data_IF_504262563085
#
_entry.id   IF_504262563085
#
_cell.length_a   1.000
_cell.length_b   1.000
_cell.length_c   1.000
_cell.angle_alpha   90.00
_cell.angle_beta   90.00
_cell.angle_gamma   90.00
#
_symmetry.space_group_name_H-M   'P 1'
#
loop_
_entity.id
_entity.type
_entity.pdbx_description
1 polymer ?
#
# COMPACT_ATOMS: atom_id res chain seq x y z
N UNK A 1 3.96 64.13 -12.49
CA UNK A 1 2.47 62.88 -11.33
C UNK A 1 3.32 61.77 -11.36
N UNK A 2 4.02 60.76 -10.43
CA UNK A 2 4.27 59.61 -10.23
C UNK A 2 3.48 58.84 -10.11
N UNK A 3 3.06 57.88 -11.12
CA UNK A 3 2.02 56.81 -10.59
C UNK A 3 2.44 55.80 -9.53
N UNK A 4 1.46 56.04 -8.40
CA UNK A 4 1.69 54.58 -7.63
C UNK A 4 1.43 54.01 -8.15
N UNK A 5 2.07 52.90 -8.37
CA UNK A 5 1.58 51.40 -8.51
C UNK A 5 1.23 50.64 -7.46
N UNK A 6 0.37 49.76 -7.35
CA UNK A 6 -0.87 49.67 -6.42
C UNK A 6 0.02 48.43 -5.75
N UNK A 7 -0.12 48.68 -4.16
CA UNK A 7 0.20 47.50 -3.48
C UNK A 7 -0.19 46.16 -3.74
N UNK A 8 0.50 45.23 -3.43
CA UNK A 8 -0.04 43.89 -3.79
C UNK A 8 -1.03 43.31 -3.08
N UNK A 9 -1.94 42.63 -3.13
CA UNK A 9 -3.16 42.63 -1.92
C UNK A 9 -2.71 41.78 -0.96
N UNK A 10 -2.63 42.34 0.49
CA UNK A 10 -2.55 41.50 1.65
C UNK A 10 -3.07 39.82 1.57
N UNK A 11 -2.54 38.34 1.26
CA UNK A 11 -3.25 37.89 1.70
C UNK A 11 -4.65 37.59 2.23
N UNK A 12 -5.50 37.39 1.99
CA UNK A 12 -6.77 37.10 3.10
C UNK A 12 -6.54 35.91 4.48
N UNK A 13 -6.81 36.32 5.41
CA UNK A 13 -6.13 35.10 6.49
C UNK A 13 -7.41 34.00 6.27
N UNK A 14 -8.48 33.76 5.30
CA UNK A 14 -8.79 32.47 5.12
C UNK A 14 -8.34 31.21 3.64
N UNK A 15 -7.39 32.40 2.98
CA UNK A 15 -6.51 31.21 2.04
C UNK A 15 -5.53 30.66 2.41
N UNK A 16 -5.48 29.13 2.13
CA UNK A 16 -4.51 28.14 2.31
C UNK A 16 -3.52 28.01 1.35
N UNK A 17 -2.31 27.65 1.44
CA UNK A 17 -1.81 27.25 0.73
C UNK A 17 -2.15 25.71 0.53
N UNK A 18 -2.04 25.31 -0.59
CA UNK A 18 -2.34 23.84 -1.57
C UNK A 18 -1.40 22.76 -0.74
N UNK A 19 0.04 23.37 -0.62
CA UNK A 19 1.10 22.19 -0.18
C UNK A 19 0.92 22.52 1.09
N UNK A 20 0.39 23.32 1.83
CA UNK A 20 0.07 23.19 3.15
C UNK A 20 -0.50 22.13 3.43
N UNK A 21 -2.09 22.32 3.06
CA UNK A 21 -3.08 21.63 2.67
C UNK A 21 -2.79 19.83 2.53
N UNK A 22 -2.06 19.52 1.30
CA UNK A 22 -1.54 17.96 1.12
C UNK A 22 -0.73 17.76 2.82
N UNK A 23 0.01 18.58 2.97
CA UNK A 23 1.07 17.85 4.03
C UNK A 23 0.35 17.64 5.64
N UNK A 24 -0.56 18.72 5.75
CA UNK A 24 -1.49 18.37 6.75
C UNK A 24 -2.71 17.47 6.63
N UNK A 25 -2.96 16.97 5.27
CA UNK A 25 -3.33 15.95 4.62
C UNK A 25 -3.22 14.35 5.18
N UNK A 26 -1.36 14.63 4.41
CA UNK A 26 -0.81 13.37 4.86
C UNK A 26 -0.53 12.85 5.92
N UNK A 27 -0.37 13.95 6.99
CA UNK A 27 0.00 13.68 8.42
C UNK A 27 -1.43 13.51 8.93
N UNK A 28 -2.48 13.56 8.70
CA UNK A 28 -3.84 13.36 9.10
C UNK A 28 -4.35 12.17 8.89
N UNK A 29 -3.70 11.39 7.52
CA UNK A 29 -3.98 10.19 7.11
C UNK A 29 -2.89 9.27 7.49
N UNK A 30 -1.78 10.01 7.89
CA UNK A 30 -0.61 8.59 8.79
C UNK A 30 -1.57 8.92 10.38
N UNK A 31 -1.63 9.87 10.98
CA UNK A 31 -2.35 9.26 12.23
C UNK A 31 -3.33 8.41 12.35
N UNK A 32 -4.39 8.63 11.25
CA UNK A 32 -5.60 7.98 11.26
C UNK A 32 -5.17 6.50 10.47
N UNK A 33 -3.93 6.35 10.12
CA UNK A 33 -3.27 5.21 9.67
C UNK A 33 -2.81 4.10 10.80
N UNK A 34 -2.31 4.72 11.56
CA UNK A 34 -1.36 4.40 12.82
C UNK A 34 -2.65 4.07 13.93
N UNK A 35 -3.44 5.22 14.09
CA UNK A 35 -4.88 5.03 15.13
C UNK A 35 -5.41 4.40 15.29
N UNK A 36 -6.32 4.28 13.71
CA UNK A 36 -7.34 3.32 13.48
C UNK A 36 -6.92 2.27 12.32
N UNK A 37 -6.09 2.31 11.71
CA UNK A 37 -6.20 1.21 10.12
C UNK A 37 -5.28 0.23 11.28
N UNK A 38 -4.15 0.46 11.73
CA UNK A 38 -3.36 -0.46 12.16
C UNK A 38 -4.31 -1.32 13.28
N UNK A 39 -4.87 -0.33 14.05
CA UNK A 39 -5.76 -1.29 15.45
C UNK A 39 -6.90 -2.04 14.87
N UNK A 40 -7.88 -1.65 13.53
CA UNK A 40 -8.31 -2.42 12.92
C UNK A 40 -7.86 -3.90 12.36
N UNK A 41 -6.54 -3.83 11.93
CA UNK A 41 -5.71 -5.03 11.68
C UNK A 41 -4.94 -5.89 12.50
N UNK A 42 -5.02 -5.52 13.88
CA UNK A 42 -4.86 -6.68 15.06
C UNK A 42 -6.48 -6.88 15.02
N UNK A 43 -7.69 -6.61 14.81
CA UNK A 43 -9.16 -7.54 14.93
C UNK A 43 -8.71 -8.21 13.57
N UNK A 44 -8.51 -8.21 12.88
CA UNK A 44 -8.34 -9.20 11.96
C UNK A 44 -7.85 -8.71 10.45
N UNK A 45 -6.82 -9.12 10.04
CA UNK A 45 -6.17 -8.55 8.78
C UNK A 45 -6.43 -8.16 7.51
N UNK A 46 -7.42 -9.37 7.43
CA UNK A 46 -7.79 -9.13 5.90
C UNK A 46 -8.98 -7.40 5.98
N UNK A 47 -10.12 -7.54 6.80
CA UNK A 47 -10.72 -6.37 6.91
C UNK A 47 -10.10 -5.14 7.45
N UNK A 48 -8.90 -5.42 8.05
CA UNK A 48 -8.17 -3.88 8.19
C UNK A 48 -7.74 -3.46 7.42
N UNK A 49 -7.22 -4.22 6.88
CA UNK A 49 -6.32 -4.01 5.11
C UNK A 49 -7.70 -2.72 4.48
N UNK A 50 -8.77 -3.84 3.99
CA UNK A 50 -9.66 -3.17 3.73
C UNK A 50 -10.14 -1.64 4.41
N UNK A 51 -10.46 -1.39 5.49
CA UNK A 51 -11.06 -0.54 5.90
C UNK A 51 -10.01 0.59 6.12
N UNK A 52 -8.72 0.17 6.01
CA UNK A 52 -7.34 1.38 5.35
C UNK A 52 -8.06 2.07 4.43
N UNK A 53 -8.07 0.97 3.54
CA UNK A 53 -8.14 1.47 1.80
C UNK A 53 -8.98 2.83 1.86
N UNK A 54 -10.15 2.17 2.16
CA UNK A 54 -11.33 3.00 1.99
C UNK A 54 -11.37 3.98 2.83
N UNK A 55 -11.69 3.82 4.34
CA UNK A 55 -11.93 4.71 5.33
C UNK A 55 -10.73 5.72 5.68
N UNK A 56 -9.75 5.79 4.99
CA UNK A 56 -8.32 6.26 5.74
C UNK A 56 -7.77 6.83 4.44
N UNK A 57 -7.19 6.23 3.45
CA UNK A 57 -6.89 6.90 2.53
C UNK A 57 -7.95 7.31 1.42
N UNK A 58 -8.96 6.67 0.70
CA UNK A 58 -10.01 7.25 0.17
C UNK A 58 -10.64 8.66 1.00
N UNK A 59 -11.66 8.04 1.92
CA UNK A 59 -12.38 8.77 2.90
C UNK A 59 -11.78 9.71 3.31
N UNK A 60 -10.31 10.27 3.83
CA UNK A 60 -10.08 11.33 3.93
C UNK A 60 -9.62 12.03 2.87
N UNK A 61 -8.97 11.12 1.92
CA UNK A 61 -8.39 12.73 0.82
C UNK A 61 -10.12 12.92 0.18
N UNK A 62 -10.57 12.34 -0.14
CA UNK A 62 -12.18 12.75 -1.09
C UNK A 62 -12.56 14.12 0.15
N UNK A 63 -12.36 13.67 1.44
CA UNK A 63 -13.25 14.70 2.34
C UNK A 63 -12.06 16.21 2.27
N UNK A 64 -11.07 15.46 2.13
CA UNK A 64 -9.82 16.92 2.26
C UNK A 64 -10.22 17.85 0.44
N UNK A 65 -10.29 17.21 -0.47
CA UNK A 65 -10.75 17.73 -1.38
C UNK A 65 -12.26 18.43 -1.93
N UNK A 66 -12.89 17.61 -1.01
CA UNK A 66 -14.58 18.61 -0.81
C UNK A 66 -14.09 20.01 -0.31
N UNK A 67 -13.64 19.36 0.88
CA UNK A 67 -13.36 20.35 1.70
C UNK A 67 -12.26 22.28 1.28
N UNK A 68 -11.61 21.36 -0.41
CA UNK A 68 -10.88 22.69 -0.55
C UNK A 68 -12.05 23.13 -1.99
N UNK A 69 -13.08 22.62 -2.15
CA UNK A 69 -14.17 22.76 -3.19
C UNK A 69 -13.64 22.34 -4.32
N UNK A 70 -12.66 21.44 -4.41
CA UNK A 70 -12.16 20.23 -5.52
C UNK A 70 -12.97 19.26 -5.90
N UNK A 71 -13.62 18.91 -6.93
CA UNK A 71 -13.89 17.58 -7.31
C UNK A 71 -12.91 16.60 -8.03
N UNK A 72 -13.26 15.87 -6.97
CA UNK A 72 -12.20 14.83 -6.73
C UNK A 72 -11.52 13.70 -7.70
N UNK A 73 -12.57 13.50 -8.92
CA UNK A 73 -12.34 12.84 -10.10
C UNK A 73 -11.76 13.52 -10.81
N UNK A 74 -12.18 14.67 -11.12
CA UNK A 74 -11.16 15.78 -11.73
C UNK A 74 -9.45 15.89 -11.33
N UNK A 75 -9.72 16.54 -10.08
CA UNK A 75 -8.45 16.76 -9.62
C UNK A 75 -7.58 15.89 -9.66
N UNK A 76 -8.19 14.56 -9.53
CA UNK A 76 -6.87 13.29 -8.87
C UNK A 76 -6.62 12.79 -10.65
N UNK A 77 -7.46 13.14 -11.22
CA UNK A 77 -7.32 12.65 -12.88
C UNK A 77 -7.85 11.24 -12.71
N UNK A 78 -8.94 10.84 -12.25
CA UNK A 78 -9.60 9.51 -12.34
C UNK A 78 -10.65 9.18 -13.74
N UNK A 79 -10.60 10.05 -14.62
CA UNK A 79 -10.74 10.35 -15.92
C UNK A 79 -10.42 8.91 -16.90
N UNK A 80 -10.95 8.14 -17.30
CA UNK A 80 -10.59 6.95 -18.39
C UNK A 80 -9.62 7.78 -19.29
N UNK A 81 -8.76 7.24 -19.35
CA UNK A 81 -7.56 7.76 -20.90
C UNK A 81 -7.68 6.58 -22.06
N UNK A 82 -8.38 6.14 -22.01
CA UNK A 82 -8.47 4.89 -23.19
C UNK A 82 -7.33 3.31 -22.95
N UNK A 83 -8.18 2.69 -23.59
CA UNK A 83 -7.48 1.53 -23.20
C UNK A 83 -5.77 1.25 -23.48
N UNK A 84 -5.07 2.24 -24.66
CA UNK A 84 -3.88 2.31 -24.85
C UNK A 84 -2.95 2.56 -23.15
N UNK A 85 -3.26 3.72 -22.84
CA UNK A 85 -2.34 4.07 -21.67
C UNK A 85 -2.61 3.06 -20.44
N UNK A 86 -3.53 2.69 -20.52
CA UNK A 86 -3.91 1.88 -19.49
C UNK A 86 -3.39 0.21 -19.14
N UNK A 87 -3.42 -0.33 -20.72
CA UNK A 87 -2.97 -1.56 -21.34
C UNK A 87 -1.19 -1.42 -21.06
N UNK A 88 -0.52 -0.16 -21.44
CA UNK A 88 0.45 0.39 -21.45
C UNK A 88 0.93 0.49 -19.92
N UNK A 89 0.61 0.73 -19.02
CA UNK A 89 0.95 1.27 -17.15
C UNK A 89 0.63 -0.40 -17.07
N UNK A 90 -0.22 -0.92 -17.03
CA UNK A 90 0.13 -2.51 -16.57
C UNK A 90 1.36 -3.70 -17.23
N UNK A 91 1.44 -3.46 -18.76
CA UNK A 91 2.57 -4.21 -19.14
C UNK A 91 3.99 -3.85 -18.68
N UNK A 92 3.71 -2.29 -18.55
CA UNK A 92 5.17 -1.29 -18.17
C UNK A 92 5.24 -2.03 -16.32
N UNK A 93 4.45 -2.12 -15.47
CA UNK A 93 4.16 -2.75 -14.17
C UNK A 93 4.77 -3.96 -14.05
N UNK A 94 4.61 -5.04 -14.90
CA UNK A 94 4.86 -6.38 -15.38
C UNK A 94 6.43 -6.19 -15.56
N UNK A 95 6.81 -5.60 -16.70
CA UNK A 95 8.01 -5.21 -17.20
C UNK A 95 9.23 -4.98 -15.80
N UNK A 96 8.50 -3.59 -14.87
CA UNK A 96 9.04 -3.41 -13.72
C UNK A 96 9.40 -3.88 -13.04
N UNK A 97 8.57 -4.97 -12.69
CA UNK A 97 9.00 -5.79 -11.54
C UNK A 97 10.13 -6.31 -11.82
N UNK A 98 10.37 -7.12 -12.86
CA UNK A 98 11.31 -8.43 -13.16
C UNK A 98 12.27 -7.43 -13.58
N UNK A 99 12.55 -6.75 -13.91
CA UNK A 99 14.12 -5.46 -14.67
C UNK A 99 14.36 -4.90 -13.67
N UNK A 100 13.54 -4.65 -12.22
CA UNK A 100 13.99 -3.31 -10.95
C UNK A 100 13.55 -4.06 -10.21
N UNK A 101 12.11 -4.04 -9.59
CA UNK A 101 11.86 -4.33 -8.20
C UNK A 101 12.63 -5.73 -7.67
N UNK A 102 12.32 -6.75 -8.17
CA UNK A 102 13.09 -8.09 -8.48
C UNK A 102 14.63 -8.08 -7.83
N UNK A 103 15.38 -7.26 -8.38
CA UNK A 103 16.47 -7.25 -8.30
C UNK A 103 17.16 -6.59 -6.68
N UNK A 104 16.28 -5.42 -6.77
CA UNK A 104 16.06 -4.32 -6.13
C UNK A 104 15.96 -5.18 -3.95
N UNK A 105 14.66 -5.84 -4.24
CA UNK A 105 14.28 -6.83 -2.73
C UNK A 105 15.22 -7.98 -3.10
N UNK A 106 15.72 -8.59 -4.07
CA UNK A 106 17.11 -9.72 -3.82
C UNK A 106 18.13 -8.89 -3.18
N UNK A 107 18.76 -7.32 -3.29
CA UNK A 107 20.14 -7.20 -2.85
C UNK A 107 19.23 -6.70 -1.53
N UNK A 108 18.07 -6.21 -1.47
CA UNK A 108 17.37 -5.77 -0.16
C UNK A 108 17.64 -6.69 1.12
N UNK A 109 17.08 -8.09 0.62
CA UNK A 109 17.05 -9.20 1.51
C UNK A 109 18.68 -9.88 1.47
N UNK A 110 19.65 -9.68 0.75
CA UNK A 110 21.05 -10.08 1.12
C UNK A 110 21.50 -9.11 1.74
N UNK A 111 21.03 -8.11 1.57
CA UNK A 111 21.88 -6.65 2.53
C UNK A 111 21.42 -6.49 4.05
N UNK A 112 20.55 -7.02 4.58
CA UNK A 112 19.81 -6.65 5.66
C UNK A 112 19.65 -8.01 6.60
N UNK A 113 19.55 -7.80 7.47
CA UNK A 113 19.90 -8.23 8.91
C UNK A 113 18.52 -9.70 8.67
N UNK A 114 18.81 -10.92 9.10
CA UNK A 114 18.09 -11.59 9.51
C UNK A 114 16.73 -11.81 9.72
N UNK A 115 17.01 -11.24 11.32
CA UNK A 115 16.06 -10.49 11.89
C UNK A 115 15.03 -9.34 11.21
N UNK A 116 15.72 -8.96 10.39
CA UNK A 116 14.76 -7.30 9.79
C UNK A 116 13.56 -8.69 8.71
N UNK A 117 13.96 -9.79 8.89
CA UNK A 117 13.35 -10.17 7.00
C UNK A 117 12.26 -11.16 7.78
N UNK A 118 12.62 -11.46 9.20
CA UNK A 118 11.51 -12.31 10.07
C UNK A 118 10.51 -11.13 10.55
N UNK A 119 10.98 -10.33 10.67
CA UNK A 119 9.97 -9.03 11.76
C UNK A 119 8.73 -8.90 10.04
N UNK A 120 9.17 -8.72 9.25
CA UNK A 120 9.11 -8.18 8.16
C UNK A 120 8.39 -9.45 6.84
N UNK A 121 8.02 -10.45 7.42
CA UNK A 121 7.31 -11.33 6.40
C UNK A 121 5.90 -11.51 6.42
N UNK A 122 5.81 -11.19 5.29
CA UNK A 122 4.76 -11.25 4.73
C UNK A 122 4.03 -11.96 4.60
N UNK A 123 4.21 -14.10 4.60
CA UNK A 123 3.24 -14.66 5.20
C UNK A 123 2.52 -14.81 6.43
N UNK A 124 3.31 -14.00 7.28
CA UNK A 124 2.64 -13.79 7.94
C UNK A 124 1.09 -13.08 8.18
N UNK A 125 0.53 -12.42 7.01
CA UNK A 125 -0.34 -11.81 7.04
C UNK A 125 -1.73 -12.89 6.14
N UNK A 126 -0.80 -13.99 5.87
CA UNK A 126 -1.46 -15.24 5.36
C UNK A 126 -1.69 -16.59 6.40
N UNK A 127 -1.24 -16.61 7.43
CA UNK A 127 -1.21 -17.90 8.36
C UNK A 127 -2.50 -17.58 9.21
N UNK A 128 -3.16 -18.75 9.28
CA UNK A 128 -4.33 -19.08 10.10
C UNK A 128 -5.66 -18.48 8.66
N UNK A 129 -5.51 -17.78 7.72
CA UNK A 129 -6.51 -17.23 7.40
C UNK A 129 -7.85 -18.46 6.76
N UNK A 130 -8.89 -17.73 6.77
CA UNK A 130 -9.78 -19.00 6.29
C UNK A 130 -9.93 -18.47 4.70
N UNK A 131 -10.59 -19.40 3.66
CA UNK A 131 -10.71 -18.99 2.53
C UNK A 131 -11.06 -17.87 1.76
N UNK A 132 -11.88 -17.40 2.73
CA UNK A 132 -12.63 -15.95 2.36
C UNK A 132 -11.78 -14.80 2.24
N UNK A 133 -11.13 -14.75 3.96
CA UNK A 133 -10.30 -14.09 4.14
C UNK A 133 -8.78 -13.93 3.56
N UNK A 134 -8.73 -15.24 3.13
CA UNK A 134 -7.42 -14.91 1.68
C UNK A 134 -8.07 -14.25 0.89
N UNK A 135 -9.07 -14.69 -0.07
CA UNK A 135 -9.68 -13.71 -1.04
C UNK A 135 -9.79 -12.63 -0.88
N UNK A 136 -10.11 -11.95 0.00
CA UNK A 136 -10.27 -10.78 0.62
C UNK A 136 -8.78 -9.76 0.19
N UNK A 137 -7.91 -10.74 1.45
CA UNK A 137 -6.36 -9.86 1.27
C UNK A 137 -5.93 -9.74 -0.31
N UNK A 138 -5.80 -11.08 -0.84
CA UNK A 138 -5.66 -11.03 -2.34
C UNK A 138 -6.60 -9.92 -3.31
N UNK A 139 -7.50 -9.57 -3.14
CA UNK A 139 -8.50 -8.54 -3.67
C UNK A 139 -8.00 -7.16 -3.04
N UNK A 140 -7.67 -7.43 -1.77
CA UNK A 140 -7.91 -5.98 -1.26
C UNK A 140 -5.68 -5.19 -1.85
N UNK A 141 -4.93 -6.60 -1.79
CA UNK A 141 -3.53 -5.91 -1.65
C UNK A 141 -3.51 -5.74 -3.01
N UNK A 142 -4.40 -6.07 -4.52
CA UNK A 142 -3.62 -6.56 -5.27
C UNK A 142 -4.84 -5.44 -6.38
N UNK A 143 -5.50 -5.09 -5.60
CA UNK A 143 -6.87 -4.25 -6.53
C UNK A 143 -7.30 -2.83 -5.57
N UNK A 144 -7.63 -3.40 -4.62
CA UNK A 144 -8.42 -1.76 -3.77
C UNK A 144 -7.07 -1.16 -3.26
N UNK A 145 -5.80 -1.81 -2.68
CA UNK A 145 -5.03 -1.10 -2.56
C UNK A 145 -4.13 -0.02 -3.43
N UNK A 146 -3.82 -0.81 -4.61
CA UNK A 146 -3.67 0.35 -5.54
C UNK A 146 -4.35 1.32 -5.93
N UNK A 147 -5.98 1.09 -6.91
CA UNK A 147 -6.83 2.19 -6.42
C UNK A 147 -6.35 2.74 -5.15
N UNK A 148 -6.85 3.21 -4.23
CA UNK A 148 -7.14 3.60 -3.36
C UNK A 148 -5.40 4.62 -2.45
N UNK A 149 -4.50 3.76 -2.79
CA UNK A 149 -3.06 4.29 -2.63
C UNK A 149 -2.63 5.58 -3.94
N UNK A 150 -2.80 5.23 -4.68
CA UNK A 150 -2.85 6.32 -6.04
C UNK A 150 -3.59 7.32 -6.06
N UNK A 151 -4.94 6.94 -5.78
CA UNK A 151 -6.03 8.19 -5.30
C UNK A 151 -5.33 9.25 -4.51
N UNK A 152 -4.88 8.62 -3.08
CA UNK A 152 -4.00 9.81 -1.90
C UNK A 152 -2.83 9.95 -2.49
N UNK A 153 -2.37 8.77 -2.47
CA UNK A 153 -0.62 9.50 -3.11
C UNK A 153 -0.33 10.11 -4.13
N UNK A 154 -0.73 9.85 -5.43
CA UNK A 154 -1.08 10.74 -6.46
C UNK A 154 -2.05 11.68 -7.25
N UNK A 155 -2.94 11.13 -6.07
CA UNK A 155 -4.27 12.24 -6.74
C UNK A 155 -4.54 13.49 -5.63
N UNK A 156 -3.92 13.17 -4.54
CA UNK A 156 -4.55 14.24 -3.58
C UNK A 156 -2.90 14.65 -3.14
N UNK A 157 -1.93 13.97 -2.61
CA UNK A 157 -0.49 14.38 -1.89
C UNK A 157 0.39 14.79 -2.99
N UNK A 158 0.69 14.26 -4.05
CA UNK A 158 1.86 14.54 -5.19
C UNK A 158 0.76 15.94 -5.62
N UNK A 159 -0.31 15.70 -5.95
CA UNK A 159 -0.88 17.44 -7.10
C UNK A 159 -0.88 18.35 -5.87
N UNK A 160 -1.06 18.34 -4.68
CA UNK A 160 -1.14 19.55 -3.79
C UNK A 160 0.33 20.16 -3.46
N UNK A 161 1.59 19.03 -3.49
CA UNK A 161 3.00 19.12 -3.38
C UNK A 161 3.09 20.04 -5.00
N UNK A 162 2.67 19.55 -5.79
CA UNK A 162 2.91 20.13 -7.37
C UNK A 162 2.65 21.78 -7.41
N UNK A 163 1.62 21.88 -6.47
CA UNK A 163 0.85 23.55 -6.62
C UNK A 163 1.33 24.83 -6.23
N UNK A 164 2.54 24.26 -6.05
CA UNK A 164 4.01 25.84 -5.93
C UNK A 164 5.07 26.30 -6.92
N UNK A 165 4.59 25.55 -8.15
CA UNK A 165 5.69 25.48 -9.18
C UNK A 165 7.05 25.29 -9.16
N UNK A 166 6.88 24.12 -8.02
CA UNK A 166 8.44 23.57 -7.73
C UNK A 166 8.58 22.66 -9.00
N UNK A 167 9.86 21.78 -9.30
CA UNK A 167 10.44 20.90 -9.70
C UNK A 167 9.16 19.58 -9.76
N UNK A 168 8.17 19.25 -11.24
CA UNK A 168 7.59 18.04 -10.82
C UNK A 168 8.36 16.97 -10.43
N UNK A 169 9.60 16.83 -11.30
CA UNK A 169 9.99 15.44 -10.34
C UNK A 169 10.32 15.02 -8.44
N UNK A 170 10.38 16.73 -7.80
CA UNK A 170 11.09 16.73 -6.77
C UNK A 170 9.39 15.88 -5.82
N UNK A 171 8.22 16.72 -6.47
CA UNK A 171 7.05 16.70 -5.66
C UNK A 171 6.77 14.77 -6.16
N UNK A 172 6.91 14.19 -7.18
CA UNK A 172 6.91 12.48 -7.88
C UNK A 172 8.10 12.07 -6.50
N UNK A 173 9.08 12.68 -6.58
CA UNK A 173 10.40 11.76 -5.42
C UNK A 173 9.63 12.21 -3.84
N UNK A 174 9.30 13.11 -3.67
CA UNK A 174 8.77 13.46 -1.96
C UNK A 174 7.44 12.77 -1.92
N UNK A 175 6.16 12.00 -2.92
CA UNK A 175 5.43 11.29 -2.71
C UNK A 175 5.73 9.78 -2.69
N UNK A 176 6.65 9.21 -3.60
CA UNK A 176 7.26 8.51 -3.49
C UNK A 176 8.02 7.97 -2.33
N UNK A 177 8.52 8.65 -1.21
CA UNK A 177 9.60 8.65 -0.56
C UNK A 177 7.96 8.31 0.63
N UNK A 178 7.17 9.42 1.10
CA UNK A 178 5.81 9.19 1.30
C UNK A 178 5.04 7.78 1.55
N UNK A 179 5.38 8.05 0.03
CA UNK A 179 4.00 6.34 -0.14
C UNK A 179 4.99 4.99 0.42
N UNK A 180 6.59 4.95 0.44
CA UNK A 180 7.33 3.43 0.59
C UNK A 180 6.97 3.78 2.34
N UNK A 181 7.41 5.15 2.89
CA UNK A 181 7.42 5.03 3.86
C UNK A 181 6.07 4.96 4.99
N UNK A 182 4.85 5.02 4.56
CA UNK A 182 3.67 4.29 5.27
C UNK A 182 3.52 2.92 5.30
N UNK A 183 4.12 2.31 4.65
CA UNK A 183 4.29 0.28 4.51
C UNK A 183 4.63 0.19 5.90
N UNK A 184 6.03 1.04 6.33
CA UNK A 184 6.64 0.95 7.64
C UNK A 184 7.78 -0.93 7.85
N UNK A 185 8.13 -0.96 6.48
CA UNK A 185 9.18 -1.95 6.39
C UNK A 185 10.21 -1.66 5.17
N UNK A 186 11.37 -1.47 6.03
CA UNK A 186 12.68 -1.30 5.26
C UNK A 186 13.30 -2.06 4.63
N UNK A 187 12.63 -3.42 4.41
CA UNK A 187 13.31 -4.29 3.35
C UNK A 187 12.42 -3.81 1.80
N UNK A 188 11.45 -3.44 1.37
CA UNK A 188 11.10 -3.17 0.35
C UNK A 188 10.61 -1.72 0.02
N UNK A 189 11.79 -0.90 1.24
CA UNK A 189 11.54 0.36 1.50
C UNK A 189 11.90 1.05 -0.14
N UNK A 190 13.10 0.70 -0.50
CA UNK A 190 13.76 1.27 -1.99
C UNK A 190 12.78 0.59 -2.72
N UNK A 191 12.82 -0.65 -3.11
CA UNK A 191 11.61 -0.92 -4.02
C UNK A 191 10.19 -0.54 -4.32
N UNK A 192 9.56 0.19 -3.51
CA UNK A 192 8.71 0.92 -2.89
C UNK A 192 8.36 2.30 -3.52
N UNK A 193 9.53 3.29 -2.89
CA UNK A 193 10.06 4.46 -3.75
C UNK A 193 10.63 4.51 -5.10
N UNK A 194 11.20 3.04 -5.70
CA UNK A 194 11.10 3.07 -6.99
C UNK A 194 9.60 3.33 -8.03
N UNK A 195 8.71 1.95 -7.37
CA UNK A 195 7.23 2.04 -7.71
C UNK A 195 6.37 3.67 -7.63
N UNK A 196 6.89 4.02 -6.75
CA UNK A 196 6.59 5.40 -6.00
C UNK A 196 6.78 6.46 -7.55
N UNK A 197 8.17 6.78 -7.75
CA UNK A 197 9.07 7.44 -8.93
C UNK A 197 8.13 6.63 -10.04
N UNK A 198 7.70 5.57 -10.63
CA UNK A 198 7.39 4.86 -11.71
C UNK A 198 5.62 5.21 -11.83
N UNK A 199 4.94 5.33 -10.79
CA UNK A 199 3.36 5.84 -10.81
C UNK A 199 3.67 7.28 -10.74
N UNK A 200 4.16 8.13 -10.24
CA UNK A 200 4.26 9.39 -10.38
C UNK A 200 4.61 10.16 -11.42
N UNK A 201 5.49 9.38 -12.82
CA UNK A 201 5.48 9.55 -13.75
C UNK A 201 4.38 9.02 -14.44
N UNK A 202 3.99 7.80 -14.86
CA UNK A 202 2.94 7.61 -15.45
C UNK A 202 1.50 8.78 -15.27
N UNK A 203 1.61 9.14 -14.26
CA UNK A 203 0.12 10.42 -13.87
C UNK A 203 0.73 11.45 -14.58
N UNK A 204 2.16 11.87 -14.87
CA UNK A 204 2.36 13.22 -15.07
C UNK A 204 2.56 13.10 -16.61
N UNK A 205 2.43 12.19 -16.97
CA UNK A 205 2.81 11.80 -18.41
C UNK A 205 1.14 11.93 -19.13
N UNK A 206 0.65 11.06 -18.63
CA UNK A 206 -0.93 10.81 -19.14
C UNK A 206 -1.79 11.10 -18.56
N UNK A 207 -1.67 12.31 -17.50
CA UNK A 207 -2.53 12.69 -17.30
C UNK A 207 -3.78 12.05 -16.06
N UNK A 208 -3.58 10.96 -16.27
CA UNK A 208 -4.79 9.94 -15.79
C UNK A 208 -3.84 8.82 -14.46
N UNK A 209 -4.96 8.49 -13.68
CA UNK A 209 -4.60 7.69 -12.36
C UNK A 209 -4.49 6.24 -13.03
N UNK A 210 -5.07 5.54 -14.09
CA UNK A 210 -5.46 4.43 -14.03
C UNK A 210 -4.24 3.81 -15.04
N UNK A 211 -3.71 4.14 -15.45
CA UNK A 211 -1.88 3.48 -16.15
C UNK A 211 -1.28 3.28 -15.04
N UNK A 212 -1.03 4.21 -14.06
CA UNK A 212 -0.44 4.19 -12.58
C UNK A 212 -1.07 2.93 -11.30
N UNK A 213 -2.48 3.52 -11.50
CA UNK A 213 -3.27 2.01 -10.97
C UNK A 213 -3.29 0.30 -11.15
N UNK A 214 -2.90 0.81 -12.83
CA UNK A 214 -2.97 -0.88 -13.20
C UNK A 214 -1.41 -1.42 -13.16
N UNK A 215 -0.43 -0.25 -13.39
CA UNK A 215 1.11 -0.67 -13.47
C UNK A 215 0.98 -1.36 -12.00
N UNK A 216 0.46 -0.65 -10.64
CA UNK A 216 0.83 -1.12 -9.47
C UNK A 216 -0.19 -2.37 -9.15
N UNK A 217 -1.23 -2.22 -9.82
CA UNK A 217 -1.65 -4.32 -9.33
C UNK A 217 -1.27 -5.19 -10.46
N UNK A 218 -0.72 -4.83 -11.35
CA UNK A 218 0.62 -5.86 -12.48
C UNK A 218 1.26 -5.59 -11.35
N UNK A 219 2.21 -5.52 -10.51
CA UNK A 219 3.19 -5.41 -9.59
C UNK A 219 3.01 -5.93 -8.38
N UNK A 220 1.93 -5.60 -8.01
CA UNK A 220 1.05 -6.54 -6.61
C UNK A 220 0.97 -8.42 -7.13
N UNK A 221 0.10 -7.89 -8.22
CA UNK A 221 -0.13 -9.66 -8.75
C UNK A 221 0.77 -10.54 -8.93
N UNK A 222 1.81 -9.94 -9.63
CA UNK A 222 3.37 -10.96 -9.62
C UNK A 222 3.81 -10.98 -8.70
N UNK A 223 4.03 -10.40 -7.43
CA UNK A 223 4.39 -10.59 -6.05
C UNK A 223 3.61 -11.40 -5.26
N UNK A 224 1.97 -11.38 -5.42
CA UNK A 224 1.17 -12.34 -4.83
C UNK A 224 1.70 -13.97 -5.35
N UNK A 225 1.47 -13.91 -7.02
CA UNK A 225 1.51 -15.32 -7.84
C UNK A 225 3.16 -15.79 -7.43
N UNK A 226 3.98 -14.52 -7.46
CA UNK A 226 5.31 -15.57 -7.13
C UNK A 226 5.20 -15.93 -5.52
N UNK A 227 4.80 -15.71 -4.93
CA UNK A 227 4.57 -15.94 -2.96
C UNK A 227 4.18 -16.80 -3.00
N UNK A 228 2.98 -17.05 -3.73
CA UNK A 228 2.23 -18.69 -3.24
C UNK A 228 3.32 -19.53 -4.31
N UNK A 229 3.72 -19.50 -5.77
CA UNK A 229 4.37 -20.71 -6.29
C UNK A 229 5.70 -20.60 -5.79
N UNK A 230 6.64 -19.75 -4.49
CA UNK A 230 7.46 -20.14 -4.15
C UNK A 230 7.46 -21.11 -2.86
N UNK A 231 6.10 -21.35 -2.31
CA UNK A 231 5.63 -21.78 -1.01
C UNK A 231 5.11 -23.32 -1.73
N UNK A 232 4.95 -23.57 -3.00
CA UNK A 232 4.92 -25.05 -3.45
C UNK A 232 5.97 -25.42 -4.01
N UNK A 233 7.41 -24.66 -4.54
CA UNK A 233 8.65 -25.18 -4.83
C UNK A 233 9.42 -25.36 -3.66
N UNK A 234 9.56 -26.85 -3.01
CA UNK A 234 10.34 -26.77 -1.93
C UNK A 234 11.60 -26.70 -2.40
N UNK A 235 12.84 -25.72 -2.35
CA UNK A 235 13.94 -25.61 -3.31
C UNK A 235 15.25 -25.62 -1.95
N UNK A 236 16.26 -26.93 -2.37
CA UNK A 236 17.23 -27.12 -0.92
C UNK A 236 17.95 -25.41 -1.09
N UNK A 237 18.25 -24.88 0.19
CA UNK A 237 18.43 -23.75 0.99
C UNK A 237 19.95 -23.28 0.04
N UNK A 238 21.02 -24.70 -0.41
CA UNK A 238 22.42 -24.02 -0.64
C UNK A 238 22.98 -24.04 -2.09
N UNK A 239 22.26 -24.78 -2.89
CA UNK A 239 21.74 -25.06 -4.21
C UNK A 239 21.40 -23.32 -5.06
N UNK A 240 19.85 -22.95 -4.09
CA UNK A 240 19.04 -21.99 -4.15
C UNK A 240 20.20 -20.58 -4.36
N UNK A 241 21.36 -20.13 -3.61
CA UNK A 241 21.75 -18.84 -3.83
C UNK A 241 22.33 -18.79 -5.41
N UNK A 242 22.88 -19.36 -5.59
CA UNK A 242 23.82 -19.30 -7.22
C UNK A 242 22.72 -19.37 -8.48
N UNK A 243 21.68 -20.08 -8.19
CA UNK A 243 21.37 -20.15 -9.16
C UNK A 243 19.46 -19.47 -9.31
N UNK A 244 19.73 -19.04 -8.06
CA UNK A 244 18.77 -17.96 -8.17
C UNK A 244 19.52 -16.46 -8.20
N UNK A 245 20.47 -16.34 -8.04
CA UNK A 245 21.51 -15.02 -8.74
C UNK A 245 21.32 -14.70 -10.42
N UNK A 246 21.44 -16.47 -10.89
CA UNK A 246 21.73 -16.33 -11.99
C UNK A 246 20.33 -16.13 -12.51
N UNK A 247 19.33 -16.56 -11.83
CA UNK A 247 17.45 -16.68 -12.74
C UNK A 247 17.51 -15.12 -12.10
N UNK A 248 17.88 -14.35 -10.98
CA UNK A 248 17.43 -13.12 -11.14
C UNK A 248 18.24 -12.11 -11.83
N UNK A 249 19.57 -12.14 -12.51
CA UNK A 249 20.33 -11.83 -13.81
C UNK A 249 19.27 -11.90 -14.91
N UNK A 250 18.86 -13.02 -15.31
CA UNK A 250 17.96 -13.27 -16.29
C UNK A 250 16.87 -11.99 -16.54
N UNK A 251 15.89 -12.61 -15.24
CA UNK A 251 14.82 -11.26 -15.08
C UNK A 251 15.53 -10.20 -15.24
N UNK A 252 16.38 -9.64 -15.10
CA UNK A 252 16.94 -8.50 -15.40
C UNK A 252 16.90 -7.52 -16.78
N UNK A 253 18.12 -8.88 -17.22
CA UNK A 253 18.29 -8.75 -19.27
C UNK A 253 16.85 -8.81 -19.35
N UNK A 254 16.02 -9.94 -19.49
CA UNK A 254 15.03 -10.05 -20.22
C UNK A 254 13.65 -8.93 -19.48
N UNK A 255 13.52 -8.25 -18.89
CA UNK A 255 12.67 -7.45 -18.51
C UNK A 255 13.06 -6.07 -19.12
N UNK A 256 14.50 -5.96 -18.69
CA UNK A 256 15.31 -4.30 -18.74
C UNK A 256 14.90 -4.44 -20.75
N UNK A 257 15.21 -5.48 -21.39
CA UNK A 257 14.81 -5.73 -23.06
C UNK A 257 13.25 -5.42 -23.22
N UNK A 258 12.76 -5.96 -22.54
CA UNK A 258 10.60 -5.52 -22.77
C UNK A 258 10.75 -4.02 -22.32
N UNK A 259 11.42 -3.31 -21.37
CA UNK A 259 10.96 -1.66 -21.14
C UNK A 259 11.79 -1.19 -21.79
N UNK A 260 13.05 -1.33 -22.34
CA UNK A 260 13.98 -0.46 -23.41
C UNK A 260 12.74 -0.30 -24.45
N UNK A 261 12.19 -2.21 -24.95
CA UNK A 261 11.30 -2.17 -26.23
C UNK A 261 9.80 -1.14 -26.16
N UNK A 262 9.39 -1.03 -24.36
CA UNK A 262 8.50 -0.50 -24.40
C UNK A 262 8.16 1.26 -24.33
N UNK A 263 9.75 1.73 -23.93
CA UNK A 263 10.20 2.77 -23.84
C UNK A 263 10.17 3.27 -25.64
N UNK A 264 10.97 2.77 -25.91
CA UNK A 264 10.78 3.04 -27.48
C UNK A 264 9.42 2.56 -28.29
N UNK A 265 9.09 2.17 -27.89
CA UNK A 265 7.67 2.29 -28.79
C UNK A 265 6.74 3.41 -28.57
N UNK A 266 6.70 4.15 -26.81
CA UNK A 266 6.18 5.11 -27.07
C UNK A 266 6.54 6.54 -28.11
N UNK A 267 8.16 6.40 -28.43
CA UNK A 267 8.61 7.33 -29.32
C UNK A 267 8.02 7.10 -31.06
N UNK A 268 7.06 5.67 -31.64
CA UNK A 268 6.62 5.59 -32.57
C UNK A 268 5.18 5.33 -32.62
N UNK A 269 4.40 5.39 -30.74
CA UNK A 269 3.02 5.21 -30.66
C UNK A 269 2.75 6.10 -29.43
N UNK A 270 2.60 7.52 -30.03
CA UNK A 270 2.67 8.56 -28.46
C UNK A 270 0.91 7.76 -27.90
N UNK A 271 0.07 7.49 -28.79
CA UNK A 271 -1.31 7.52 -28.12
C UNK A 271 -1.01 6.27 -26.78
N UNK A 272 -0.07 5.37 -26.86
CA UNK A 272 0.40 4.72 -25.50
C UNK A 272 0.38 4.98 -24.04
N UNK A 273 0.91 6.74 -24.43
CA UNK A 273 1.00 7.97 -23.35
C UNK A 273 0.43 9.16 -22.92
N UNK A 274 -0.31 8.57 -23.94
CA UNK A 274 -1.80 9.82 -24.11
C UNK A 274 -1.03 11.08 -24.72
N UNK A 275 -2.30 12.62 -24.84
CA UNK A 275 -0.93 13.87 -25.33
C UNK A 275 -0.05 13.87 -23.97
N UNK A 276 0.98 14.53 -24.94
CA UNK A 276 1.93 15.20 -24.38
C UNK A 276 1.55 16.50 -23.50
N UNK A 277 1.64 17.07 -22.04
CA UNK A 277 0.82 17.74 -21.31
C UNK A 277 2.82 18.81 -21.37
N UNK A 278 2.35 20.28 -21.39
CA UNK A 278 3.40 21.37 -21.78
C UNK A 278 4.16 21.49 -20.48
N UNK A 279 5.05 21.39 -20.10
CA UNK A 279 6.61 21.18 -19.18
C UNK A 279 5.70 22.77 -18.24
N UNK A 280 5.45 23.92 -18.93
CA UNK A 280 4.80 25.44 -18.51
C UNK A 280 3.22 24.56 -17.52
N UNK A 281 2.52 24.19 -18.45
CA UNK A 281 1.29 23.78 -17.27
C UNK A 281 1.77 22.35 -16.49
N UNK A 282 2.37 21.93 -16.18
CA UNK A 282 3.13 20.81 -15.10
C UNK A 282 3.57 21.64 -14.13
N UNK A 283 4.39 22.81 -14.12
CA UNK A 283 5.21 23.58 -13.37
C UNK A 283 4.57 24.74 -12.91
N UNK A 284 3.13 25.32 -13.39
CA UNK A 284 2.20 26.24 -13.48
C UNK A 284 2.05 26.07 -11.69
N UNK A 285 1.90 27.19 -10.71
CA UNK A 285 1.59 27.16 -9.45
C UNK A 285 -0.49 27.22 -9.73
N UNK A 286 -0.60 26.30 -8.71
CA UNK A 286 -1.68 26.54 -8.73
C UNK A 286 -2.86 27.62 -7.37
N UNK A 287 -3.47 28.19 -7.84
CA UNK A 287 -4.59 29.58 -7.07
C UNK A 287 -4.35 28.61 -5.36
N UNK A 288 -4.45 29.71 -4.84
CA UNK A 288 -4.90 29.20 -3.02
C UNK A 288 -5.79 28.77 -2.90
N UNK A 289 -6.67 28.20 -1.59
CA UNK A 289 -7.97 28.05 -1.79
C UNK A 289 -8.46 28.33 -0.43
N UNK A 290 -9.80 28.47 -0.37
CA UNK A 290 -10.07 28.10 0.77
C UNK A 290 -11.25 27.43 1.10
N UNK A 291 -10.66 26.75 2.82
CA UNK A 291 -11.38 25.86 3.69
C UNK A 291 -12.77 26.06 3.77
N UNK A 292 -13.68 25.06 3.65
CA UNK A 292 -14.66 24.81 3.78
C UNK A 292 -14.90 25.43 5.31
N UNK A 293 -16.23 26.30 5.97
CA UNK A 293 -16.66 26.21 7.19
C UNK A 293 -16.57 25.12 7.62
N UNK A 294 -16.38 25.02 9.39
CA UNK A 294 -16.54 23.89 10.01
C UNK A 294 -18.10 23.56 10.12
N UNK A 295 -19.31 24.01 10.15
CA UNK A 295 -20.47 23.13 9.70
C UNK A 295 -20.79 22.33 8.65
N UNK A 296 -19.76 22.65 7.00
CA UNK A 296 -20.01 22.13 6.15
C UNK A 296 -19.14 20.64 6.11
N UNK A 297 -17.57 20.78 6.57
CA UNK A 297 -16.59 19.81 6.75
C UNK A 297 -17.43 18.83 7.66
N UNK A 298 -18.31 19.17 8.59
CA UNK A 298 -18.74 17.93 9.40
C UNK A 298 -20.20 17.66 8.63
N UNK A 299 -20.55 18.08 7.77
CA UNK A 299 -21.50 17.03 7.05
C UNK A 299 -20.64 16.91 6.20
N UNK A 300 -19.41 16.90 5.70
CA UNK A 300 -19.10 15.84 4.57
C UNK A 300 -18.15 14.93 5.42
N UNK A 301 -17.63 14.85 6.37
CA UNK A 301 -17.27 14.04 7.44
C UNK A 301 -17.86 12.92 7.76
N UNK A 302 -19.48 13.04 8.59
CA UNK A 302 -20.30 12.46 8.95
C UNK A 302 -20.81 11.31 8.05
N UNK A 303 -20.80 11.49 6.76
CA UNK A 303 -21.21 10.09 6.21
C UNK A 303 -20.08 8.86 6.18
N UNK A 304 -19.03 9.50 5.98
CA UNK A 304 -17.96 8.71 6.28
C UNK A 304 -17.73 7.76 7.56
N UNK A 305 -17.47 8.79 8.72
CA UNK A 305 -17.79 8.53 9.99
C UNK A 305 -18.49 7.31 9.93
N UNK A 306 -19.99 7.72 9.71
CA UNK A 306 -21.15 6.50 9.90
C UNK A 306 -21.06 5.13 9.29
N UNK A 307 -20.44 5.42 8.35
CA UNK A 307 -19.95 4.13 7.36
C UNK A 307 -18.94 3.30 7.55
N UNK A 308 -17.92 4.11 8.32
CA UNK A 308 -16.58 3.04 9.17
C UNK A 308 -17.46 2.49 10.47
N UNK A 309 -18.08 3.17 11.22
CA UNK A 309 -19.08 2.23 12.44
C UNK A 309 -19.47 1.67 11.94
N UNK A 310 -20.53 2.07 11.12
CA UNK A 310 -21.66 0.54 10.56
C UNK A 310 -20.65 -0.79 10.08
N UNK A 311 -19.71 -0.09 9.71
CA UNK A 311 -18.68 -1.64 8.82
C UNK A 311 -18.07 -2.31 9.47
N UNK A 312 -17.94 -1.48 10.94
CA UNK A 312 -17.10 -1.99 12.14
C UNK A 312 -18.18 -3.11 12.87
N UNK A 313 -19.24 -2.64 12.92
CA UNK A 313 -20.43 -3.19 13.71
C UNK A 313 -20.59 -4.31 13.04
N UNK A 314 -20.92 -4.08 11.31
CA UNK A 314 -21.44 -5.50 10.87
C UNK A 314 -20.12 -6.36 10.77
N UNK A 315 -19.20 -6.15 10.44
CA UNK A 315 -17.78 -7.08 10.59
C UNK A 315 -17.79 -8.00 12.36
N UNK A 316 -18.44 -7.09 13.06
CA UNK A 316 -18.61 -8.22 14.57
C UNK A 316 -19.71 -8.97 14.60
N UNK A 317 -20.46 -8.68 13.40
CA UNK A 317 -21.84 -8.98 14.00
C UNK A 317 -22.03 -10.59 12.96
N UNK A 318 -21.11 -10.38 11.94
CA UNK A 318 -20.39 -11.87 10.92
C UNK A 318 -19.55 -12.35 11.29
N UNK A 319 -18.30 -12.14 12.26
CA UNK A 319 -17.65 -12.81 12.84
C UNK A 319 -16.53 -12.89 14.23
N UNK A 320 -17.82 -12.34 14.73
CA UNK A 320 -18.11 -12.70 16.81
C UNK A 320 -16.54 -13.70 16.94
N UNK A 321 -16.38 -15.27 16.51
CA UNK A 321 -15.70 -16.26 16.78
C UNK A 321 -13.87 -15.59 16.30
N UNK A 322 -14.19 -15.59 15.03
CA UNK A 322 -12.58 -14.43 14.17
C UNK A 322 -12.10 -13.35 15.32
N UNK A 323 -12.84 -12.50 15.62
CA UNK A 323 -12.26 -11.42 16.55
C UNK A 323 -11.90 -12.04 17.91
N UNK A 324 -13.06 -13.14 18.87
CA UNK A 324 -12.38 -13.60 19.84
C UNK A 324 -11.09 -14.25 19.53
N UNK A 325 -10.46 -15.11 18.54
CA UNK A 325 -9.26 -15.51 18.03
C UNK A 325 -8.59 -14.80 18.23
N UNK A 326 -8.54 -14.07 17.18
CA UNK A 326 -7.47 -12.47 17.01
C UNK A 326 -7.10 -11.97 18.49
N UNK A 327 -7.80 -11.76 19.15
CA UNK A 327 -7.85 -11.46 20.54
C UNK A 327 -6.75 -12.19 21.33
N UNK A 328 -7.29 -13.73 21.09
CA UNK A 328 -6.31 -14.83 22.13
C UNK A 328 -4.86 -14.77 21.91
N UNK A 329 -4.66 -14.49 20.27
CA UNK A 329 -3.82 -14.56 19.25
C UNK A 329 -2.87 -13.74 19.56
N UNK A 330 -3.19 -12.14 20.10
CA UNK A 330 -2.48 -11.28 20.42
C UNK A 330 -2.06 -11.35 22.12
N UNK A 331 -3.03 -11.52 22.47
CA UNK A 331 -2.76 -12.07 24.18
C UNK A 331 -1.95 -13.10 24.51
N UNK A 332 -1.87 -14.15 23.74
CA UNK A 332 -0.29 -14.90 23.54
C UNK A 332 0.41 -15.08 22.76
N UNK A 333 1.20 -14.02 22.20
CA UNK A 333 2.03 -14.31 20.94
C UNK A 333 2.86 -15.23 21.07
N UNK A 334 2.65 -15.86 20.00
CA UNK A 334 4.04 -17.03 19.67
C UNK A 334 5.42 -16.71 19.69
N UNK A 335 6.44 -17.40 19.82
CA UNK A 335 7.80 -17.34 19.08
C UNK A 335 8.09 -17.67 17.54
N UNK A 336 8.63 -17.37 16.91
CA UNK A 336 8.82 -17.99 15.57
C UNK A 336 9.65 -19.39 16.09
N UNK A 337 9.65 -20.46 15.21
CA UNK A 337 10.35 -21.86 15.46
C UNK A 337 11.75 -21.25 14.69
N UNK A 338 13.04 -21.43 15.05
CA UNK A 338 13.95 -21.11 14.05
C UNK A 338 13.52 -22.81 12.87
N UNK A 339 14.29 -22.71 11.32
CA UNK A 339 14.15 -23.48 10.54
C UNK A 339 14.92 -24.82 10.99
N UNK A 340 16.09 -25.00 11.60
CA UNK A 340 16.36 -26.14 12.41
C UNK A 340 16.02 -26.70 13.81
N UNK A 341 14.94 -26.58 14.01
CA UNK A 341 14.34 -26.99 15.34
C UNK A 341 13.83 -27.92 15.03
N UNK A 342 13.62 -28.90 15.96
CA UNK A 342 13.36 -30.35 16.21
C UNK A 342 11.68 -30.76 15.18
N UNK A 343 11.68 -31.58 14.05
CA UNK A 343 10.29 -31.71 13.44
C UNK A 343 9.21 -31.87 14.36
N UNK A 344 9.05 -32.21 16.02
CA UNK A 344 8.35 -32.09 16.97
C UNK A 344 7.78 -30.84 17.20
N UNK A 345 8.84 -29.87 17.18
CA UNK A 345 8.22 -28.63 17.48
C UNK A 345 7.07 -27.89 16.68
N UNK A 346 7.96 -28.41 15.06
CA UNK A 346 7.10 -27.95 13.73
C UNK A 346 5.30 -28.84 13.97
N UNK A 347 5.84 -29.73 14.44
CA UNK A 347 4.56 -30.60 14.59
C UNK A 347 3.45 -30.00 15.77
N UNK A 348 3.86 -29.89 16.31
CA UNK A 348 3.23 -28.72 17.74
C UNK A 348 2.65 -27.84 17.14
N UNK A 349 3.34 -27.05 16.85
CA UNK A 349 3.14 -25.68 16.28
C UNK A 349 1.88 -26.03 14.73
N UNK A 350 1.91 -27.04 14.05
CA UNK A 350 0.91 -27.29 12.95
C UNK A 350 -0.26 -27.76 13.68
N UNK A 351 -0.27 -28.45 14.89
CA UNK A 351 -1.25 -29.17 15.32
C UNK A 351 -1.74 -27.26 16.22
N UNK A 352 -1.45 -27.12 16.73
CA UNK A 352 -2.07 -25.16 17.38
C UNK A 352 -2.67 -24.60 16.15
N UNK A 353 -2.34 -24.51 14.71
CA UNK A 353 -3.07 -24.04 13.71
C UNK A 353 -4.27 -24.75 13.45
N UNK A 354 -4.29 -25.84 13.38
CA UNK A 354 -5.24 -26.70 13.51
C UNK A 354 -6.59 -26.31 14.20
N UNK A 355 -5.98 -26.75 15.52
CA UNK A 355 -6.76 -26.21 16.80
C UNK A 355 -7.71 -24.82 16.79
N UNK A 356 -7.20 -23.78 16.36
CA UNK A 356 -7.48 -22.28 15.85
C UNK A 356 -9.08 -22.60 14.80
N UNK A 357 -8.37 -22.89 13.80
CA UNK A 357 -9.55 -23.71 12.47
C UNK A 357 -10.53 -24.62 13.11
N UNK A 358 -10.26 -25.46 13.69
CA UNK A 358 -11.31 -25.85 14.57
C UNK A 358 -12.35 -24.94 15.11
N UNK A 359 -11.81 -24.52 15.90
CA UNK A 359 -12.34 -23.41 17.26
C UNK A 359 -12.85 -22.29 16.23
N UNK A 360 -12.11 -22.12 15.56
CA UNK A 360 -13.19 -21.42 14.38
C UNK A 360 -14.68 -21.65 13.37
N UNK A 361 -14.59 -23.02 13.69
CA UNK A 361 -15.68 -23.31 12.98
C UNK A 361 -16.77 -23.66 14.28
N UNK A 362 -16.46 -23.91 15.57
CA UNK A 362 -17.17 -23.91 16.40
C UNK A 362 -16.86 -25.08 16.63
N UNK A 363 -16.04 -25.93 16.07
CA UNK A 363 -16.50 -27.84 16.53
C UNK A 363 -15.29 -27.69 18.06
N UNK A 364 -14.32 -26.86 18.24
CA UNK A 364 -14.20 -27.24 19.72
C UNK A 364 -14.37 -25.46 20.40
N UNK A 365 -14.58 -25.88 22.11
CA UNK A 365 -14.48 -24.74 22.78
C UNK A 365 -13.06 -23.52 22.56
N UNK A 366 -13.66 -21.98 22.57
CA UNK A 366 -12.47 -21.16 22.30
C UNK A 366 -11.23 -21.37 23.73
N UNK A 367 -11.74 -21.99 25.15
CA UNK A 367 -10.97 -21.92 25.77
C UNK A 367 -9.64 -23.00 25.59
N UNK A 368 -10.03 -24.16 24.91
CA UNK A 368 -9.13 -25.46 24.56
C UNK A 368 -8.60 -24.83 23.70
N UNK A 369 -8.44 -23.90 22.51
CA UNK A 369 -7.43 -23.72 21.85
C UNK A 369 -6.84 -21.96 22.84
N UNK A 370 -7.32 -21.26 23.63
CA UNK A 370 -6.54 -20.51 24.05
C UNK A 370 -5.64 -20.83 25.30
N UNK A 371 -5.95 -22.42 26.36
CA UNK A 371 -5.09 -22.36 26.79
C UNK A 371 -3.61 -23.31 26.10
N UNK A 372 -4.02 -24.31 25.23
CA UNK A 372 -2.97 -24.72 24.47
C UNK A 372 -2.03 -23.28 23.47
N UNK A 373 -2.36 -22.12 23.05
CA UNK A 373 -1.98 -21.20 22.56
C UNK A 373 -1.53 -20.15 24.24
N UNK A 374 -1.15 -20.42 25.23
CA UNK A 374 -1.30 -19.69 26.18
C UNK A 374 0.40 -20.81 26.48
N UNK A 375 0.01 -21.88 26.48
CA UNK A 375 0.71 -22.75 26.86
C UNK A 375 2.22 -22.89 25.86
N UNK A 376 2.04 -22.73 24.63
CA UNK A 376 3.28 -22.07 23.74
C UNK A 376 3.67 -20.81 23.66
N UNK A 377 3.00 -19.84 24.14
CA UNK A 377 3.59 -18.69 24.30
C UNK A 377 4.43 -18.47 25.30
N UNK A 378 4.43 -19.01 26.34
CA UNK A 378 5.30 -18.83 27.48
C UNK A 378 6.53 -19.80 27.47
N UNK A 379 7.78 -18.91 27.63
CA UNK A 379 9.40 -19.83 27.87
C UNK A 379 9.05 -21.70 28.17
N UNK A 380 9.76 -22.07 27.24
CA UNK A 380 9.98 -23.89 28.67
C UNK A 380 11.12 -23.59 29.17
N UNK A 381 10.78 -24.08 30.57
CA UNK A 381 11.47 -24.18 31.67
C UNK A 381 12.92 -24.34 31.05
N UNK A 382 13.41 -24.56 30.35
CA UNK A 382 14.46 -25.40 29.93
C UNK A 382 15.79 -24.62 29.26
N UNK A 383 15.28 -22.93 28.85
CA UNK A 383 16.04 -22.23 28.68
C UNK A 383 16.76 -21.33 29.57
N UNK A 384 17.03 -21.80 30.38
CA UNK A 384 17.63 -20.87 31.50
C UNK A 384 19.30 -21.82 32.04
N UNK A 385 19.89 -21.77 30.88
CA UNK A 385 21.30 -22.41 31.84
C UNK A 385 22.29 -21.57 30.86
#
# INVERSE_FOLDING_TARGET
MEEVSPSPPTPSPHLRDPRTVAVLAAAAVFVAFLASGLLVQTLNVAFGIWFTQIFVFVGLGWLVLRATGRDPARYTGLAFPGLAPVAFGFVLGLANFFAIVAPIQYVAQSLLPPAWREIYDVADMFRGQSSLEMAFIVASVTVVAPICEEFFFRGVFFQGLRAHGGPVMRGVLLSAVVFSMFHLDPVGFFARVELGVLFGWLLVRTGSLWPAILAHTANNLVSIVLFFAARHLEMPEQAASREQAKGILMLVILGGAVLWALLAATRHFPSLLGPLRPREELEAPEAAVTLAPAPQLLRLAVPWMLAAVLSLGAYKAVDPLGIQLSRIDRDYPLRSIPEDAPDALHAERAALYELRVRARRGEIPLGEYAQERARQSKPKRTDVR
#
